data_IF_871942504428
#
_entry.id   IF_871942504428
#
_cell.length_a   1.000
_cell.length_b   1.000
_cell.length_c   1.000
_cell.angle_alpha   90.00
_cell.angle_beta   90.00
_cell.angle_gamma   90.00
#
_symmetry.space_group_name_H-M   'P 1'
#
loop_
_entity.id
_entity.type
_entity.pdbx_description
1 polymer ?
#
# COMPACT_ATOMS: atom_id res chain seq x y z
N UNK A 1 8.56 -7.98 2.44
CA UNK A 1 9.27 -6.54 1.44
C UNK A 1 7.68 -5.87 1.49
N UNK A 2 8.15 -4.61 2.01
CA UNK A 2 7.40 -3.46 2.07
C UNK A 2 7.42 -2.41 1.28
N UNK A 3 6.13 -1.84 -0.04
CA UNK A 3 6.57 -0.63 -0.52
C UNK A 3 5.88 0.52 0.39
N UNK A 4 6.84 1.58 0.21
CA UNK A 4 6.24 3.05 0.76
C UNK A 4 6.16 3.68 -0.20
N UNK A 5 5.18 4.67 -0.09
CA UNK A 5 5.26 6.10 -1.08
C UNK A 5 5.22 7.06 -0.88
N UNK A 6 6.00 8.05 -0.73
CA UNK A 6 5.99 9.43 0.02
C UNK A 6 4.67 9.90 -0.28
N UNK A 7 4.17 10.55 0.81
CA UNK A 7 3.03 11.69 0.53
C UNK A 7 2.91 12.26 -0.02
N UNK A 8 3.82 13.31 -0.64
CA UNK A 8 3.99 14.33 -1.75
C UNK A 8 4.16 13.50 -2.63
N UNK A 9 3.97 12.06 -3.24
CA UNK A 9 3.75 11.48 -4.66
C UNK A 9 2.39 11.02 -4.52
N UNK A 10 1.55 11.26 -3.59
CA UNK A 10 -0.03 10.45 -3.64
C UNK A 10 -0.85 11.44 -4.34
N UNK A 11 -0.33 12.10 -5.41
CA UNK A 11 -1.10 12.55 -6.80
C UNK A 11 -1.38 10.99 -7.73
N UNK A 12 -2.64 10.88 -7.63
CA UNK A 12 -3.25 9.47 -8.36
C UNK A 12 -2.62 8.97 -9.60
N UNK A 13 -1.83 9.82 -10.43
CA UNK A 13 -0.88 9.76 -11.83
C UNK A 13 0.40 9.12 -11.68
N UNK A 14 0.85 9.83 -10.61
CA UNK A 14 2.34 9.40 -10.38
C UNK A 14 2.23 8.26 -9.41
N UNK A 15 1.64 7.92 -8.42
CA UNK A 15 1.57 6.84 -7.61
C UNK A 15 1.45 5.79 -8.39
N UNK A 16 0.45 5.78 -9.53
CA UNK A 16 -0.22 5.10 -9.93
C UNK A 16 1.17 4.55 -10.82
N UNK A 17 2.04 5.26 -11.71
CA UNK A 17 2.67 5.17 -12.56
C UNK A 17 3.91 4.28 -11.94
N UNK A 18 4.00 4.96 -10.49
CA UNK A 18 5.64 4.47 -9.35
C UNK A 18 5.03 2.95 -8.99
N UNK A 19 4.16 2.59 -8.62
CA UNK A 19 3.16 1.45 -8.67
C UNK A 19 3.35 0.38 -9.99
N UNK A 20 2.94 0.71 -11.09
CA UNK A 20 2.94 0.03 -12.24
C UNK A 20 5.14 -0.38 -12.46
N UNK A 21 5.81 0.78 -12.45
CA UNK A 21 7.05 0.34 -12.24
C UNK A 21 7.54 -0.58 -11.50
N UNK A 22 6.91 -0.43 -10.24
CA UNK A 22 7.64 -1.05 -8.94
C UNK A 22 7.14 -2.70 -9.61
N UNK A 23 5.79 -3.03 -9.72
CA UNK A 23 5.36 -4.32 -9.91
C UNK A 23 5.75 -4.97 -11.12
N UNK A 24 6.86 -3.96 -12.32
CA UNK A 24 7.49 -4.60 -13.39
C UNK A 24 8.34 -5.18 -13.00
N UNK A 25 9.19 -4.41 -12.24
CA UNK A 25 10.60 -5.01 -11.31
C UNK A 25 10.65 -5.66 -10.62
N UNK A 26 9.74 -6.02 -9.78
CA UNK A 26 9.62 -7.39 -8.86
C UNK A 26 9.04 -8.75 -9.71
N UNK A 27 8.40 -8.63 -10.76
CA UNK A 27 8.33 -9.84 -11.52
C UNK A 27 9.64 -10.19 -11.97
N UNK A 28 10.69 -9.64 -11.98
CA UNK A 28 11.91 -10.33 -12.13
C UNK A 28 12.85 -10.85 -11.19
N UNK A 29 12.41 -10.66 -9.84
CA UNK A 29 12.57 -11.24 -8.48
C UNK A 29 11.96 -12.68 -7.80
N UNK A 30 12.45 -13.30 -7.48
CA UNK A 30 11.57 -14.92 -6.64
C UNK A 30 11.07 -14.05 -5.56
N UNK A 31 10.47 -12.79 -5.61
CA UNK A 31 9.33 -12.43 -4.66
C UNK A 31 7.90 -12.66 -5.00
N UNK A 32 7.15 -13.38 -4.23
CA UNK A 32 5.89 -14.16 -4.56
C UNK A 32 4.93 -13.24 -3.97
N UNK A 33 5.07 -12.54 -2.69
CA UNK A 33 4.23 -11.73 -2.30
C UNK A 33 4.35 -10.33 -1.64
N UNK A 34 4.09 -9.81 -1.71
CA UNK A 34 4.13 -8.03 -1.23
C UNK A 34 3.03 -7.60 -0.31
N UNK A 35 3.87 -7.00 1.09
CA UNK A 35 2.68 -6.64 2.26
C UNK A 35 2.61 -4.82 2.27
N UNK A 36 1.89 -4.61 2.74
CA UNK A 36 1.85 -3.07 2.86
C UNK A 36 1.01 -2.85 4.27
N UNK A 37 1.11 -1.98 4.68
CA UNK A 37 0.31 -1.15 5.49
C UNK A 37 -0.05 0.35 5.05
N UNK A 38 -1.30 0.53 5.43
CA UNK A 38 -1.72 1.67 5.10
C UNK A 38 -3.07 2.22 6.13
N UNK A 39 -2.67 3.60 6.22
CA UNK A 39 -3.74 4.51 7.38
C UNK A 39 -5.57 3.82 7.03
N UNK A 40 -5.70 4.02 8.31
CA UNK A 40 -7.56 3.57 7.67
C UNK A 40 -7.81 4.45 7.08
N UNK A 41 -7.83 5.91 7.65
CA UNK A 41 -8.40 6.79 6.77
C UNK A 41 -8.08 7.53 5.78
N UNK A 42 -6.85 6.74 4.81
CA UNK A 42 -6.02 7.34 3.63
C UNK A 42 -7.10 6.68 3.07
N UNK A 43 -7.95 7.04 1.97
CA UNK A 43 -8.74 6.49 1.36
C UNK A 43 -8.14 6.62 -0.17
N UNK A 44 -7.48 7.42 -0.37
CA UNK A 44 -6.69 7.24 -1.76
C UNK A 44 -5.50 6.55 -2.08
N UNK A 45 -5.02 6.07 -0.91
CA UNK A 45 -4.04 5.00 -1.17
C UNK A 45 -4.80 4.01 -1.04
N UNK A 46 -5.54 3.53 -0.35
CA UNK A 46 -6.67 2.55 0.05
C UNK A 46 -6.99 2.11 -1.36
N UNK A 47 -7.55 2.58 -2.40
CA UNK A 47 -8.39 2.27 -3.98
C UNK A 47 -7.40 2.60 -4.60
N UNK A 48 -5.99 2.92 -4.60
CA UNK A 48 -4.62 2.80 -5.20
C UNK A 48 -3.97 1.60 -5.39
N UNK A 49 -4.17 0.79 -4.19
CA UNK A 49 -3.96 -0.60 -4.01
C UNK A 49 -5.08 -1.41 -4.61
N UNK A 50 -5.67 -1.04 -3.92
CA UNK A 50 -7.25 -2.03 -4.81
C UNK A 50 -7.32 -2.07 -6.20
N UNK A 51 -6.63 -0.98 -6.80
CA UNK A 51 -6.81 -0.57 -8.32
C UNK A 51 -5.37 -1.97 -8.81
N UNK A 52 -4.77 -2.03 -7.96
CA UNK A 52 -3.68 -2.95 -8.89
C UNK A 52 -3.47 -4.41 -7.92
N UNK A 53 -4.68 -4.64 -7.21
CA UNK A 53 -5.45 -6.06 -7.19
C UNK A 53 -5.21 -6.10 -5.56
N UNK A 54 -4.09 -5.11 -4.78
CA UNK A 54 -3.94 -5.46 -3.59
C UNK A 54 -5.24 -5.85 -2.79
N UNK A 55 -5.36 -7.30 -1.54
CA UNK A 55 -6.63 -7.30 -0.92
C UNK A 55 -6.04 -6.82 0.35
N UNK A 56 -7.44 -6.53 1.16
CA UNK A 56 -7.27 -6.22 2.71
C UNK A 56 -7.28 -7.66 3.40
N UNK A 57 -6.00 -7.76 4.30
CA UNK A 57 -5.94 -9.13 4.88
C UNK A 57 -5.74 -9.40 6.34
N UNK A 58 -6.11 -8.00 6.99
CA UNK A 58 -6.12 -7.58 8.28
C UNK A 58 -6.13 -6.47 8.76
N UNK A 59 -6.27 -5.95 10.39
CA UNK A 59 -6.04 -5.51 10.78
C UNK A 59 -4.85 -4.49 11.59
N UNK A 60 -4.40 -4.09 11.76
CA UNK A 60 -3.22 -3.81 13.10
C UNK A 60 -3.89 -2.22 13.91
N UNK A 61 -4.37 -3.04 14.89
CA UNK A 61 -5.24 -1.61 16.20
C UNK A 61 -3.86 -1.15 16.79
N UNK A 62 -4.44 0.65 16.09
CA UNK A 62 -3.45 1.78 17.00
C UNK A 62 -2.49 1.89 16.65
N UNK A 63 -2.04 1.26 15.06
CA UNK A 63 -0.51 1.47 14.66
C UNK A 63 0.27 3.17 14.54
N UNK A 64 -0.68 3.74 14.05
CA UNK A 64 -0.54 5.28 13.67
C UNK A 64 -1.14 6.03 15.25
N UNK A 65 -0.47 7.13 15.07
CA UNK A 65 -0.77 8.03 16.25
C UNK A 65 -0.40 9.29 15.66
N UNK A 66 -1.89 10.08 15.17
CA UNK A 66 -1.44 11.45 14.73
C UNK A 66 -2.65 12.38 15.38
N UNK A 67 -2.05 13.56 15.83
CA UNK A 67 -2.70 15.27 16.28
C UNK A 67 -3.34 14.50 17.56
N UNK A 68 -3.24 13.34 18.09
CA UNK A 68 -3.59 13.19 19.54
C UNK A 68 -4.79 11.77 19.50
N UNK A 69 -4.66 11.26 18.00
CA UNK A 69 -5.84 10.55 18.34
C UNK A 69 -5.15 9.11 16.87
N UNK A 70 -5.49 8.15 17.80
CA UNK A 70 -4.77 7.06 17.12
C UNK A 70 -5.96 6.17 16.29
N UNK A 71 -5.14 5.91 14.93
CA UNK A 71 -5.53 4.65 13.82
C UNK A 71 -5.26 3.63 13.74
N UNK A 72 -5.50 3.03 13.47
CA UNK A 72 -5.26 1.23 12.49
C UNK A 72 -4.88 1.54 11.77
N UNK A 73 -3.66 0.48 11.36
CA UNK A 73 -2.92 0.26 9.69
C UNK A 73 -3.97 -0.61 9.15
N UNK A 74 -4.47 -0.72 7.72
CA UNK A 74 -5.10 -2.02 7.12
C UNK A 74 -3.73 -2.77 6.56
N UNK A 75 -3.69 -3.81 6.63
CA UNK A 75 -2.69 -4.52 6.28
C UNK A 75 -3.39 -5.00 4.73
N UNK A 76 -2.41 -4.71 3.71
CA UNK A 76 -2.59 -5.43 2.25
C UNK A 76 -1.57 -6.10 1.84
N UNK A 77 -2.21 -7.30 0.98
CA UNK A 77 -1.15 -7.61 0.22
C UNK A 77 -1.68 -8.19 -1.25
N UNK A 78 -0.39 -8.46 -1.96
CA UNK A 78 -0.89 -8.84 -3.19
C UNK A 78 0.11 -10.11 -3.75
N UNK A 79 -0.04 -11.07 -3.82
CA UNK A 79 0.23 -11.84 -4.71
C UNK A 79 0.67 -12.20 -6.39
N UNK A 80 2.24 -11.75 -6.30
CA UNK A 80 2.99 -11.94 -7.86
C UNK A 80 2.96 -13.22 -8.51
N UNK A 81 2.52 -13.41 -9.51
CA UNK A 81 2.21 -14.55 -10.33
C UNK A 81 3.59 -14.64 -11.37
#
# INVERSE_FOLDING_TARGET
>A
FAITVKKEYWNMGIASMMMEEALEMIKETSLKILDLEVKEDNLSAINLYKKFNFKEIGRYPQMFYVNQKYYDALLMNLYID
#
